data_IF_023351081003
#
_entry.id   IF_023351081003
#
_cell.length_a   1.000
_cell.length_b   1.000
_cell.length_c   1.000
_cell.angle_alpha   90.00
_cell.angle_beta   90.00
_cell.angle_gamma   90.00
#
_symmetry.space_group_name_H-M   'P 1'
#
loop_
_entity.id
_entity.type
_entity.pdbx_description
1 polymer ?
#
# COMPACT_ATOMS: atom_id res chain seq x y z
N UNK A 1 8.92 -23.20 1.64
CA UNK A 1 8.87 -21.75 2.95
C UNK A 1 8.96 -20.47 1.88
N UNK A 2 8.31 -20.04 2.03
CA UNK A 2 7.83 -18.27 1.24
C UNK A 2 8.26 -17.49 2.49
N UNK A 3 9.58 -17.08 1.84
CA UNK A 3 10.17 -15.89 2.94
C UNK A 3 9.25 -14.26 3.16
N UNK A 4 9.21 -13.61 4.13
CA UNK A 4 8.26 -12.34 4.41
C UNK A 4 9.35 -11.84 2.93
N UNK A 5 8.18 -10.60 2.17
CA UNK A 5 8.31 -9.68 1.29
C UNK A 5 7.75 -8.63 1.38
N UNK A 6 9.11 -7.38 1.50
CA UNK A 6 8.72 -6.19 1.46
C UNK A 6 8.79 -5.82 -0.22
N UNK A 7 7.54 -4.96 -0.52
CA UNK A 7 7.46 -3.65 -1.67
C UNK A 7 7.59 -2.90 -0.79
N UNK A 8 8.84 -2.09 -1.32
CA UNK A 8 8.86 -0.17 -0.64
C UNK A 8 8.88 0.34 -1.69
N UNK A 9 7.90 1.70 -1.70
CA UNK A 9 7.73 2.53 -2.64
C UNK A 9 7.80 3.95 -1.76
N UNK A 10 8.88 4.84 -2.92
CA UNK A 10 9.60 5.92 -2.65
C UNK A 10 9.17 6.86 -3.20
N UNK A 11 8.04 8.17 -2.81
CA UNK A 11 8.02 9.17 -3.61
C UNK A 11 6.83 9.26 -4.56
N UNK A 12 6.21 7.72 -4.98
CA UNK A 12 5.65 7.88 -5.78
C UNK A 12 3.97 8.36 -5.30
N UNK A 13 3.38 9.38 -6.54
CA UNK A 13 2.28 9.53 -6.49
C UNK A 13 1.34 9.07 -7.24
N UNK A 14 0.78 10.09 -8.36
CA UNK A 14 -0.46 9.37 -9.38
C UNK A 14 -0.25 10.06 -10.51
N UNK A 15 1.30 10.02 -10.71
CA UNK A 15 1.52 10.79 -12.01
C UNK A 15 1.79 8.96 -13.11
N UNK A 16 2.35 8.16 -12.80
CA UNK A 16 2.17 7.25 -12.70
C UNK A 16 1.98 5.59 -12.07
N UNK A 17 0.70 5.39 -11.63
CA UNK A 17 0.06 4.42 -10.83
C UNK A 17 0.27 3.26 -10.96
N UNK A 18 0.22 2.99 -12.96
CA UNK A 18 0.13 1.78 -13.02
C UNK A 18 1.27 1.07 -13.25
N UNK A 19 2.48 1.93 -13.01
CA UNK A 19 3.76 1.50 -13.11
C UNK A 19 4.29 0.50 -11.78
N UNK A 20 3.98 1.35 -10.60
CA UNK A 20 4.23 0.65 -9.42
C UNK A 20 3.26 0.58 -8.08
N UNK A 21 2.61 1.97 -7.76
CA UNK A 21 1.60 1.86 -6.99
C UNK A 21 0.41 0.58 -6.94
N UNK A 22 -0.44 0.50 -8.30
CA UNK A 22 -1.09 -0.65 -8.43
C UNK A 22 -0.73 -1.82 -8.32
N UNK A 23 0.40 -2.49 -8.97
CA UNK A 23 1.45 -3.26 -9.13
C UNK A 23 1.75 -4.06 -7.73
N UNK A 24 2.39 -2.80 -6.59
CA UNK A 24 2.71 -3.14 -5.29
C UNK A 24 1.49 -3.65 -4.81
N UNK A 25 0.48 -2.80 -4.85
CA UNK A 25 -0.86 -3.20 -4.12
C UNK A 25 -1.41 -4.51 -4.21
N UNK A 26 -1.35 -5.19 -5.82
CA UNK A 26 -2.04 -6.09 -6.51
C UNK A 26 -0.76 -6.91 -5.78
N UNK A 27 0.00 -7.63 -5.66
CA UNK A 27 1.39 -8.30 -4.97
C UNK A 27 1.25 -8.25 -4.06
N UNK A 28 0.79 -7.32 -2.75
CA UNK A 28 0.56 -7.61 -1.50
C UNK A 28 -0.85 -7.92 -1.11
N UNK A 29 -1.70 -8.00 -1.64
CA UNK A 29 -2.81 -8.05 -1.79
C UNK A 29 -3.13 -10.32 -1.87
N UNK A 30 -2.35 -10.88 -3.00
CA UNK A 30 -2.23 -11.74 -3.35
C UNK A 30 -0.93 -12.53 -2.86
N UNK A 31 0.09 -12.05 -1.29
CA UNK A 31 0.72 -12.58 -0.90
C UNK A 31 0.60 -12.23 0.81
N UNK A 32 0.01 -13.36 1.27
CA UNK A 32 -0.26 -12.35 2.66
C UNK A 32 1.06 -12.61 3.97
N UNK A 33 1.98 -13.08 3.05
CA UNK A 33 3.29 -12.91 3.73
C UNK A 33 4.20 -11.19 3.59
N UNK A 34 3.57 -10.62 2.16
CA UNK A 34 4.08 -9.65 1.99
C UNK A 34 3.74 -7.80 2.65
N UNK A 35 4.17 -7.08 2.74
CA UNK A 35 4.21 -5.68 3.25
C UNK A 35 4.42 -5.03 2.46
N UNK A 36 3.65 -4.09 1.97
CA UNK A 36 3.76 -2.76 1.35
C UNK A 36 4.17 -1.59 2.41
N UNK A 37 5.24 -0.50 2.03
CA UNK A 37 5.56 -0.05 3.11
C UNK A 37 5.78 1.44 2.10
N UNK A 38 5.29 2.45 2.02
CA UNK A 38 4.85 3.96 1.31
C UNK A 38 5.06 4.67 2.02
N UNK A 39 6.47 5.68 1.46
CA UNK A 39 6.76 6.72 1.84
C UNK A 39 6.83 7.63 0.89
N UNK A 40 6.22 8.68 1.24
CA UNK A 40 5.55 9.64 0.20
C UNK A 40 5.14 11.23 0.87
N UNK A 41 5.41 11.71 0.97
CA UNK A 41 5.06 13.35 1.92
C UNK A 41 3.53 13.77 1.29
N UNK A 42 3.39 14.14 -0.11
CA UNK A 42 2.19 14.74 -0.78
C UNK A 42 0.82 13.47 -0.81
N UNK A 43 1.29 11.94 -0.85
CA UNK A 43 0.47 10.94 -1.23
C UNK A 43 0.67 9.79 -0.64
N UNK A 44 0.38 9.85 1.08
CA UNK A 44 0.91 8.27 1.78
C UNK A 44 0.21 7.46 2.14
N UNK A 45 -1.77 7.81 1.32
CA UNK A 45 -2.37 6.72 1.61
C UNK A 45 -2.52 5.62 1.26
N UNK A 46 -2.75 4.57 1.98
CA UNK A 46 -2.50 3.30 1.51
C UNK A 46 -3.87 3.13 0.71
N UNK A 47 -4.12 1.48 0.56
CA UNK A 47 -5.06 0.69 0.24
C UNK A 47 -6.80 1.38 0.97
N UNK A 48 -7.63 1.93 -0.39
CA UNK A 48 -8.95 2.44 -0.16
C UNK A 48 -9.82 1.89 0.49
N UNK A 49 -9.56 0.45 0.94
CA UNK A 49 -10.32 -0.67 1.86
C UNK A 49 -9.27 -0.29 3.29
N UNK A 50 -8.08 -0.16 3.30
CA UNK A 50 -7.45 0.30 4.86
C UNK A 50 -8.15 1.74 5.03
N UNK A 51 -8.14 2.55 4.47
CA UNK A 51 -8.60 3.90 4.80
C UNK A 51 -9.66 3.95 5.37
N UNK A 52 -10.55 3.07 4.96
CA UNK A 52 -12.35 3.23 5.28
C UNK A 52 -12.14 2.47 6.66
N UNK A 53 -11.54 1.50 7.01
CA UNK A 53 -11.47 0.78 8.38
C UNK A 53 -10.67 1.46 9.38
N UNK A 54 -9.68 2.81 9.24
CA UNK A 54 -9.01 3.86 10.30
C UNK A 54 -10.38 4.48 10.27
N UNK A 55 -11.15 5.16 9.08
CA UNK A 55 -12.12 6.21 9.20
C UNK A 55 -12.77 5.27 10.44
N UNK A 56 -13.40 4.36 10.24
CA UNK A 56 -14.37 3.94 11.04
C UNK A 56 -13.85 3.70 12.59
N UNK A 57 -12.61 3.62 12.89
CA UNK A 57 -11.78 3.43 14.08
C UNK A 57 -11.78 4.99 14.88
N UNK A 58 -11.73 5.39 13.93
CA UNK A 58 -11.31 7.11 14.83
C UNK A 58 -12.85 7.71 15.04
N UNK A 59 -13.62 6.98 15.52
CA UNK A 59 -15.68 7.05 14.89
C UNK A 59 -15.99 6.69 16.52
N UNK A 60 -14.92 6.40 17.36
CA UNK A 60 -15.50 5.06 18.53
C UNK A 60 -14.31 6.36 19.79
#
# INVERSE_FOLDING_TARGET
MQGNTVYLELGIGFNTPTIIRYPFEQMTYRNPQATLIRLNRDHPEGFAETAEFLALQDQK
#
